data_IF_578707809225
#
_entry.id   IF_578707809225
#
_cell.length_a   1.000
_cell.length_b   1.000
_cell.length_c   1.000
_cell.angle_alpha   90.00
_cell.angle_beta   90.00
_cell.angle_gamma   90.00
#
_symmetry.space_group_name_H-M   'P 1'
#
loop_
_entity.id
_entity.type
_entity.pdbx_description
1 polymer ?
#
# COMPACT_ATOMS: atom_id res chain seq x y z
N UNK A 1 26.77 13.74 1.22
CA UNK A 1 25.66 13.41 0.16
C UNK A 1 24.89 12.19 0.73
N UNK A 2 23.77 11.99 1.34
CA UNK A 2 22.91 10.65 1.76
C UNK A 2 22.76 10.45 0.33
N UNK A 3 22.92 9.52 -0.59
CA UNK A 3 22.69 8.42 -1.45
C UNK A 3 21.55 7.80 -0.65
N UNK A 4 20.23 8.75 -1.31
CA UNK A 4 18.41 7.89 -1.13
C UNK A 4 19.05 6.73 -2.05
N UNK A 5 19.04 5.42 -1.41
CA UNK A 5 18.87 4.33 -2.27
C UNK A 5 17.46 4.48 -2.29
N UNK A 6 17.35 4.20 -3.96
CA UNK A 6 15.97 4.31 -4.39
C UNK A 6 15.64 2.69 -3.78
N UNK A 7 15.11 2.18 -3.05
CA UNK A 7 14.97 1.04 -2.33
C UNK A 7 13.76 0.26 -2.97
N UNK A 8 13.45 -0.32 -4.11
CA UNK A 8 12.62 -1.25 -4.41
C UNK A 8 11.14 -1.25 -3.58
N UNK A 9 10.04 -1.08 -3.89
CA UNK A 9 8.57 -1.12 -3.07
C UNK A 9 8.60 -2.91 -3.02
N UNK A 10 8.41 -2.85 -1.87
CA UNK A 10 7.90 -4.07 -1.68
C UNK A 10 6.95 -4.52 -2.44
N UNK A 11 6.50 -5.53 -3.08
CA UNK A 11 5.50 -5.68 -4.39
C UNK A 11 4.13 -6.89 -3.17
N UNK A 12 3.25 -6.54 -3.10
CA UNK A 12 2.02 -7.51 -2.22
C UNK A 12 0.95 -7.34 -3.46
N UNK A 13 0.37 -8.79 -3.58
CA UNK A 13 -0.89 -8.67 -4.08
C UNK A 13 -2.21 -9.19 -3.30
N UNK A 14 -3.14 -8.01 -3.56
CA UNK A 14 -4.00 -7.95 -2.61
C UNK A 14 -5.38 -8.21 -3.15
N UNK A 15 -5.38 -8.51 -4.78
CA UNK A 15 -6.52 -9.35 -5.11
C UNK A 15 -7.53 -10.27 -5.40
N UNK A 16 -6.81 -11.27 -4.42
CA UNK A 16 -7.35 -12.34 -3.67
C UNK A 16 -8.58 -12.29 -2.63
N UNK A 17 -8.11 -11.31 -2.22
CA UNK A 17 -8.92 -10.36 -0.79
C UNK A 17 -10.07 -9.80 -1.17
N UNK A 18 -10.98 -9.85 -0.50
CA UNK A 18 -12.12 -9.05 -0.62
C UNK A 18 -12.71 -8.27 1.16
N UNK A 19 -13.73 -7.44 0.76
CA UNK A 19 -13.92 -6.92 2.63
C UNK A 19 -14.82 -7.78 3.04
N UNK A 20 -13.98 -8.57 4.29
CA UNK A 20 -13.04 -7.52 5.29
C UNK A 20 -11.89 -7.53 5.56
N UNK A 21 -11.46 -9.16 4.39
CA UNK A 21 -10.19 -9.63 4.80
C UNK A 21 -9.36 -8.46 4.05
N UNK A 22 -9.32 -8.21 2.75
CA UNK A 22 -8.77 -7.40 2.03
C UNK A 22 -8.13 -6.04 3.11
N UNK A 23 -8.91 -5.46 3.61
CA UNK A 23 -8.55 -4.57 4.84
C UNK A 23 -7.64 -4.95 6.08
N UNK A 24 -7.82 -6.22 6.31
CA UNK A 24 -7.07 -6.86 7.55
C UNK A 24 -5.56 -7.24 6.93
N UNK A 25 -5.67 -7.47 5.51
CA UNK A 25 -4.43 -8.38 4.96
C UNK A 25 -3.44 -6.71 4.45
N UNK A 26 -3.78 -5.79 4.03
CA UNK A 26 -3.19 -4.67 3.81
C UNK A 26 -2.84 -3.60 5.14
N UNK A 27 -3.46 -3.89 6.41
CA UNK A 27 -2.91 -3.21 7.35
C UNK A 27 -1.84 -4.20 8.48
N UNK A 28 -1.86 -5.47 8.01
CA UNK A 28 -0.86 -6.37 8.42
C UNK A 28 0.40 -6.24 7.98
N UNK A 29 0.55 -6.00 7.11
CA UNK A 29 1.70 -6.07 5.85
C UNK A 29 1.92 -4.90 5.88
N UNK A 30 1.41 -3.75 6.52
CA UNK A 30 1.78 -2.36 6.46
C UNK A 30 2.43 -2.30 7.55
N UNK A 31 1.82 -2.43 8.70
CA UNK A 31 2.60 -2.82 9.85
C UNK A 31 3.43 -3.89 10.36
N UNK A 32 4.09 -4.51 9.15
CA UNK A 32 5.23 -5.48 9.21
C UNK A 32 6.53 -4.89 8.99
N UNK A 33 6.45 -3.62 8.15
CA UNK A 33 7.48 -2.78 7.42
C UNK A 33 7.92 -1.37 8.78
N UNK A 34 8.87 -1.69 8.88
CA UNK A 34 9.56 -0.18 10.31
C UNK A 34 9.88 1.20 8.76
N UNK A 35 10.38 1.18 7.67
CA UNK A 35 11.18 1.90 7.31
C UNK A 35 10.84 1.21 6.09
N UNK A 36 10.56 2.35 4.79
CA UNK A 36 10.66 1.79 3.52
C UNK A 36 9.36 2.16 2.56
N UNK A 37 9.28 1.30 1.34
CA UNK A 37 8.26 1.47 0.40
C UNK A 37 7.39 -0.24 0.40
N UNK A 38 6.11 0.28 0.27
CA UNK A 38 4.95 -0.92 -0.23
C UNK A 38 4.29 -0.57 -1.42
N UNK A 39 4.16 -1.78 -1.91
CA UNK A 39 3.35 -1.38 -3.36
C UNK A 39 1.85 -2.93 -3.35
N UNK A 40 0.83 -2.26 -2.91
CA UNK A 40 -0.36 -2.98 -2.98
C UNK A 40 -1.09 -2.75 -4.46
N UNK A 41 -1.26 -4.59 -5.10
CA UNK A 41 -2.12 -4.74 -6.06
C UNK A 41 -2.97 -4.20 -5.80
N UNK A 42 -4.56 -4.51 -6.67
CA UNK A 42 -5.47 -4.70 -6.05
C UNK A 42 -5.94 -4.39 -8.02
N UNK A 43 -8.13 -4.79 -7.44
CA UNK A 43 -8.53 -4.57 -9.03
C UNK A 43 -9.75 -3.66 -9.01
N UNK A 44 -10.08 -2.83 -9.72
CA UNK A 44 -11.31 -2.50 -9.86
C UNK A 44 -12.51 -3.03 -9.17
N UNK A 45 -12.52 -4.20 -9.38
CA UNK A 45 -14.07 -4.89 -8.53
C UNK A 45 -13.76 -5.14 -6.55
N UNK A 46 -12.41 -4.06 -6.40
CA UNK A 46 -12.32 -4.27 -4.84
C UNK A 46 -12.71 -3.35 -4.26
N UNK A 47 -13.40 -3.37 -3.37
CA UNK A 47 -13.75 -1.60 -2.38
C UNK A 47 -12.61 -1.33 -1.74
N UNK A 48 -11.94 -0.45 -1.92
CA UNK A 48 -10.59 0.41 -1.61
C UNK A 48 -10.89 1.42 -0.23
N UNK A 49 -12.76 1.78 0.26
CA UNK A 49 -12.68 2.90 0.67
C UNK A 49 -12.27 2.53 2.11
N UNK A 50 -12.24 1.62 2.33
CA UNK A 50 -11.67 1.70 4.06
C UNK A 50 -10.48 1.71 4.13
N UNK A 51 -9.26 1.38 3.43
CA UNK A 51 -7.94 1.29 3.03
C UNK A 51 -7.31 3.08 2.62
N UNK A 52 -7.93 3.83 1.92
CA UNK A 52 -8.08 4.80 1.62
C UNK A 52 -8.33 5.61 2.92
N UNK A 53 -9.60 5.23 3.64
CA UNK A 53 -9.80 6.60 5.02
C UNK A 53 -8.80 5.94 6.05
N UNK A 54 -8.31 4.25 6.43
CA UNK A 54 -7.45 4.45 7.09
C UNK A 54 -5.99 5.04 6.64
N UNK A 55 -5.51 5.14 5.64
CA UNK A 55 -4.59 5.80 5.08
C UNK A 55 -4.22 7.48 5.30
N UNK A 56 -5.36 8.04 4.61
CA UNK A 56 -5.81 9.38 5.45
C UNK A 56 -5.69 9.84 6.23
N UNK A 57 -6.62 9.15 7.44
CA UNK A 57 -6.55 9.08 9.41
C UNK A 57 -5.25 9.21 10.13
N UNK A 58 -4.24 8.22 9.16
CA UNK A 58 -2.99 8.38 10.05
C UNK A 58 -1.82 9.06 9.42
N UNK A 59 -2.40 9.78 8.03
CA UNK A 59 -1.07 10.49 7.64
C UNK A 59 -0.10 9.85 6.43
N UNK A 60 -0.15 8.00 6.28
CA UNK A 60 0.42 7.79 5.84
C UNK A 60 0.79 8.54 4.36
N UNK A 61 2.10 8.76 3.76
CA UNK A 61 2.25 9.46 2.57
C UNK A 61 2.06 8.06 1.34
N UNK A 62 0.86 7.99 0.28
CA UNK A 62 0.53 7.23 -0.05
C UNK A 62 0.08 7.93 -1.84
N UNK A 63 0.07 7.09 -2.74
CA UNK A 63 -0.02 7.27 -4.19
C UNK A 63 -1.02 6.43 -4.95
N UNK A 64 -1.77 6.83 -5.62
CA UNK A 64 -2.75 5.60 -6.09
C UNK A 64 -2.33 5.60 -7.39
N UNK A 65 -1.91 4.98 -8.57
CA UNK A 65 -1.09 4.41 -9.66
C UNK A 65 -1.75 3.25 -10.29
N UNK A 66 -2.24 3.69 -11.97
CA UNK A 66 -2.16 2.64 -12.89
C UNK A 66 -0.89 2.45 -13.48
N UNK A 67 -0.85 1.25 -13.89
CA UNK A 67 -0.04 1.01 -14.82
C UNK A 67 -0.53 -0.52 -15.77
N UNK A 68 -1.05 0.14 -16.87
CA UNK A 68 -1.71 -1.00 -17.67
C UNK A 68 -2.89 -1.54 -17.20
N UNK A 69 -3.01 -2.66 -17.04
CA UNK A 69 -3.96 -3.80 -16.44
C UNK A 69 -4.36 -3.41 -15.25
N UNK A 70 -2.98 -2.79 -14.08
CA UNK A 70 -3.00 -3.31 -12.95
C UNK A 70 -2.78 -1.51 -12.30
N UNK A 71 -3.92 -1.93 -11.40
CA UNK A 71 -3.74 -0.99 -9.89
C UNK A 71 -2.90 -1.10 -8.90
N UNK A 72 -2.22 -0.16 -8.51
CA UNK A 72 -1.86 0.04 -7.36
C UNK A 72 -1.27 0.83 -6.40
N UNK A 73 -1.60 0.47 -5.52
CA UNK A 73 -1.34 1.44 -3.80
C UNK A 73 0.14 1.98 -3.58
N UNK A 74 0.99 2.74 -4.18
CA UNK A 74 2.23 2.45 -3.29
C UNK A 74 2.43 3.46 -1.80
N UNK A 75 2.62 2.91 -0.77
CA UNK A 75 2.40 3.69 0.54
C UNK A 75 4.14 3.58 0.87
N UNK A 76 4.54 5.19 1.33
CA UNK A 76 6.02 5.12 2.01
C UNK A 76 5.96 5.32 3.54
N UNK A 77 6.33 4.19 4.13
CA UNK A 77 6.66 3.99 5.37
C UNK A 77 8.03 4.84 6.09
N UNK A 78 8.24 5.92 6.79
CA UNK A 78 9.18 6.41 7.31
C UNK A 78 9.32 5.95 8.58
N UNK A 79 10.02 6.34 9.15
CA UNK A 79 10.76 6.09 10.91
C UNK A 79 9.52 7.07 11.53
N UNK A 80 8.84 7.32 12.79
CA UNK A 80 8.35 8.33 13.46
C UNK A 80 8.97 8.75 14.49
#
# INVERSE_FOLDING_TARGET
>A
MCKTRNEEPRVIDLRSYQCPQLFVQFKWQLKSLSVGKLRFIYSDKQDMSDIQRYLCAHSYHHVFLNKGSFNYIEVHVTDV
#
